data_IF_619521129499
#
_entry.id   IF_619521129499
#
_cell.length_a   1.000
_cell.length_b   1.000
_cell.length_c   1.000
_cell.angle_alpha   90.00
_cell.angle_beta   90.00
_cell.angle_gamma   90.00
#
_symmetry.space_group_name_H-M   'P 1'
#
loop_
_entity.id
_entity.type
_entity.pdbx_description
1 polymer ?
#
# COMPACT_ATOMS: atom_id res chain seq x y z
N UNK A 1 23.81 -4.48 -1.31
CA UNK A 1 22.31 -4.62 -0.94
C UNK A 1 21.02 -3.97 -1.83
N UNK A 2 20.24 -4.90 -2.78
CA UNK A 2 19.48 -4.06 -3.63
C UNK A 2 18.18 -4.27 -2.96
N UNK A 3 17.80 -2.68 -2.38
CA UNK A 3 16.58 -2.67 -1.35
C UNK A 3 15.40 -3.16 -2.42
N UNK A 4 14.01 -3.30 -1.47
CA UNK A 4 13.09 -4.18 -1.76
C UNK A 4 11.94 -2.66 -2.60
N UNK A 5 11.99 -2.61 -4.01
CA UNK A 5 10.96 -1.27 -4.40
C UNK A 5 9.76 -0.67 -3.62
N UNK A 6 9.70 -0.04 -2.80
CA UNK A 6 8.59 0.64 -2.28
C UNK A 6 7.93 2.05 -3.42
N UNK A 7 6.42 2.44 -2.85
CA UNK A 7 6.18 3.36 -3.55
C UNK A 7 5.85 4.42 -1.82
N UNK A 8 6.81 5.22 -1.89
CA UNK A 8 6.95 5.88 0.04
C UNK A 8 7.68 7.57 -0.09
N UNK A 9 7.36 8.03 0.40
CA UNK A 9 7.62 9.52 0.52
C UNK A 9 7.70 10.35 1.91
N UNK A 10 8.29 10.97 2.65
CA UNK A 10 8.40 11.82 3.33
C UNK A 10 8.19 13.35 3.45
N UNK A 11 7.72 14.21 4.11
CA UNK A 11 6.91 15.63 4.04
C UNK A 11 7.69 15.83 5.13
N UNK A 12 8.40 16.88 5.49
CA UNK A 12 8.96 17.63 6.37
C UNK A 12 7.65 18.47 7.24
N UNK A 13 7.13 19.00 7.98
CA UNK A 13 5.99 19.87 8.25
C UNK A 13 7.02 21.60 8.28
N UNK A 14 6.11 22.72 8.00
CA UNK A 14 6.23 23.14 8.24
C UNK A 14 6.35 23.68 10.20
N UNK A 15 5.65 23.34 10.57
CA UNK A 15 5.44 23.63 12.13
C UNK A 15 5.28 22.03 12.93
N UNK A 16 5.86 21.92 13.79
CA UNK A 16 5.48 20.54 14.46
C UNK A 16 3.55 20.25 14.90
N UNK A 17 3.47 21.20 15.18
CA UNK A 17 1.90 21.24 15.98
C UNK A 17 0.74 21.34 14.44
N UNK A 18 1.63 21.51 13.93
CA UNK A 18 0.34 21.48 12.52
C UNK A 18 0.07 19.98 11.90
N UNK A 19 0.82 19.08 12.86
CA UNK A 19 0.47 17.32 12.77
C UNK A 19 -0.04 16.84 14.16
N UNK A 20 -0.84 15.92 13.76
CA UNK A 20 -1.26 15.18 14.99
C UNK A 20 -1.31 13.88 14.69
N UNK A 21 -0.47 13.08 15.37
CA UNK A 21 -0.14 11.24 15.07
C UNK A 21 -1.69 10.55 15.49
N UNK A 22 -3.05 10.59 16.02
CA UNK A 22 -3.96 10.25 16.01
C UNK A 22 -4.65 10.11 14.65
N UNK A 23 -4.80 8.63 14.27
CA UNK A 23 -5.30 8.40 12.98
C UNK A 23 -6.82 8.67 13.01
N UNK A 24 -7.20 9.54 12.10
CA UNK A 24 -9.05 9.99 12.20
C UNK A 24 -9.83 8.41 12.33
N UNK A 25 -10.74 8.61 12.83
CA UNK A 25 -12.01 7.18 13.36
C UNK A 25 -10.49 5.60 13.43
N UNK A 26 -9.71 6.04 13.55
CA UNK A 26 -9.23 5.12 14.58
C UNK A 26 -8.29 4.82 15.48
N UNK A 27 -7.13 5.79 15.86
CA UNK A 27 -6.99 6.57 16.94
C UNK A 27 -5.28 6.49 17.10
N UNK A 28 -4.38 6.00 18.39
CA UNK A 28 -3.31 6.35 18.11
C UNK A 28 -2.77 4.65 17.54
N UNK A 29 -1.12 5.01 17.04
CA UNK A 29 -0.64 3.74 16.46
C UNK A 29 -0.33 2.95 17.84
N UNK A 30 -0.11 1.87 17.91
CA UNK A 30 0.77 1.14 19.58
C UNK A 30 1.85 0.53 18.62
N UNK A 31 2.25 0.26 17.55
CA UNK A 31 3.25 -0.67 17.38
C UNK A 31 3.57 -1.10 16.16
N UNK A 32 3.95 -2.33 15.71
CA UNK A 32 4.12 -2.65 14.35
C UNK A 32 4.11 -4.10 14.67
N UNK A 33 2.96 -5.04 13.51
CA UNK A 33 3.01 -6.30 13.51
C UNK A 33 2.92 -6.93 12.05
N UNK A 34 3.53 -7.83 12.13
CA UNK A 34 3.84 -8.79 10.71
C UNK A 34 2.51 -9.22 10.21
N UNK A 35 2.19 -8.94 8.71
CA UNK A 35 1.28 -9.70 8.36
C UNK A 35 1.10 -10.99 8.23
N UNK A 36 -0.37 -11.30 8.45
CA UNK A 36 -0.33 -12.99 8.68
C UNK A 36 -2.08 -13.57 8.19
N UNK A 37 -1.90 -14.39 7.30
CA UNK A 37 -3.08 -14.33 6.42
C UNK A 37 -4.52 -14.78 7.77
N UNK A 38 -5.68 -14.29 7.21
CA UNK A 38 -6.67 -14.33 7.57
C UNK A 38 -6.87 -13.03 8.59
N UNK A 39 -5.99 -12.45 8.85
CA UNK A 39 -5.77 -11.51 9.61
C UNK A 39 -6.58 -10.42 9.56
N UNK A 40 -7.33 -10.01 10.56
CA UNK A 40 -8.77 -8.60 10.12
C UNK A 40 -8.02 -7.44 10.34
N UNK A 41 -7.78 -6.36 9.14
CA UNK A 41 -7.55 -5.27 9.45
C UNK A 41 -8.25 -4.15 9.14
N UNK A 42 -7.72 -3.19 9.62
CA UNK A 42 -8.44 -1.31 9.62
C UNK A 42 -7.87 -0.30 8.67
N UNK A 43 -8.04 0.31 8.16
CA UNK A 43 -7.17 1.94 7.22
C UNK A 43 -8.15 2.92 7.08
N UNK A 44 -7.84 3.98 7.75
CA UNK A 44 -8.72 5.28 6.94
C UNK A 44 -8.01 6.18 5.95
N UNK A 45 -8.52 6.14 5.10
CA UNK A 45 -8.00 7.40 4.35
C UNK A 45 -9.21 8.42 3.76
N UNK A 46 -8.72 9.25 2.59
CA UNK A 46 -9.18 10.18 2.44
C UNK A 46 -10.93 10.09 1.83
N UNK A 47 -10.25 9.47 1.09
CA UNK A 47 -11.85 8.92 0.03
C UNK A 47 -13.04 8.11 0.81
N UNK A 48 -12.52 6.65 1.48
CA UNK A 48 -13.57 5.54 2.14
C UNK A 48 -13.70 5.96 3.18
N UNK A 49 -12.82 6.88 3.73
CA UNK A 49 -12.60 7.09 5.24
C UNK A 49 -12.38 5.44 6.21
N UNK A 50 -12.76 5.44 7.33
CA UNK A 50 -12.81 3.39 7.83
C UNK A 50 -13.26 2.76 7.33
N UNK A 51 -12.56 1.96 6.97
CA UNK A 51 -12.74 0.45 6.05
C UNK A 51 -12.06 -0.94 6.66
N UNK A 52 -12.83 -1.69 6.78
CA UNK A 52 -12.14 -3.14 7.30
C UNK A 52 -11.75 -4.36 6.25
N UNK A 53 -11.07 -5.21 6.55
CA UNK A 53 -10.78 -6.24 5.47
C UNK A 53 -9.80 -7.34 6.08
N UNK A 54 -9.78 -8.59 5.45
CA UNK A 54 -8.73 -9.42 5.59
C UNK A 54 -7.69 -9.18 5.17
N UNK A 55 -6.33 -9.93 5.28
CA UNK A 55 -5.06 -10.41 4.72
C UNK A 55 -5.66 -11.73 4.04
N UNK A 56 -5.59 -11.17 2.72
CA UNK A 56 -6.10 -12.54 1.96
C UNK A 56 -4.49 -13.30 1.19
N UNK A 57 -3.19 -12.65 0.99
CA UNK A 57 -2.25 -12.70 0.38
C UNK A 57 -1.11 -11.96 0.89
N UNK A 58 0.02 -13.00 1.32
CA UNK A 58 1.48 -12.65 1.32
C UNK A 58 2.18 -12.39 0.65
N UNK A 59 3.23 -11.75 0.91
CA UNK A 59 4.61 -11.79 -0.08
C UNK A 59 4.56 -11.67 -1.54
N UNK A 60 3.46 -11.20 -2.00
CA UNK A 60 2.88 -10.88 -3.32
C UNK A 60 3.83 -10.94 -4.13
N UNK A 61 4.32 -10.74 -5.20
CA UNK A 61 5.04 -10.29 -6.48
C UNK A 61 3.74 -9.58 -7.09
N UNK A 62 3.58 -8.51 -7.48
CA UNK A 62 2.49 -7.40 -8.09
C UNK A 62 3.22 -6.72 -9.35
N UNK A 63 2.63 -6.98 -10.66
CA UNK A 63 2.80 -5.87 -11.15
C UNK A 63 1.72 -4.56 -11.22
N UNK A 64 2.08 -3.81 -10.55
CA UNK A 64 1.37 -2.71 -10.54
C UNK A 64 1.30 -1.60 -12.20
N UNK A 65 0.19 -1.06 -12.36
CA UNK A 65 0.42 0.07 -13.64
C UNK A 65 0.24 1.55 -13.18
N UNK A 66 0.44 2.56 -13.70
CA UNK A 66 0.64 4.04 -12.92
C UNK A 66 0.41 4.76 -14.46
N UNK A 67 0.34 6.43 -13.94
CA UNK A 67 -0.07 6.72 -15.15
C UNK A 67 0.90 6.84 -16.67
N UNK A 68 0.02 7.59 -17.69
CA UNK A 68 1.46 7.22 -18.72
C UNK A 68 1.85 5.70 -19.28
N UNK A 69 1.10 4.79 -19.14
CA UNK A 69 1.01 3.49 -19.44
C UNK A 69 2.55 2.39 -18.38
N UNK A 70 3.29 3.20 -17.50
CA UNK A 70 4.28 2.61 -16.96
C UNK A 70 3.74 1.71 -15.92
N UNK A 71 4.69 0.56 -15.76
CA UNK A 71 4.31 -0.46 -14.91
C UNK A 71 5.48 -0.51 -14.13
N UNK A 72 5.33 -1.10 -12.99
CA UNK A 72 6.26 -1.31 -11.99
C UNK A 72 5.91 -2.37 -11.39
N UNK A 73 7.09 -3.71 -11.24
CA UNK A 73 6.81 -5.34 -10.21
C UNK A 73 7.28 -4.77 -8.84
N UNK A 74 6.38 -4.96 -7.62
CA UNK A 74 6.63 -4.79 -6.21
C UNK A 74 6.59 -5.94 -5.96
N UNK A 75 7.74 -6.89 -5.23
CA UNK A 75 7.82 -7.71 -4.27
C UNK A 75 7.43 -7.74 -3.14
N UNK A 76 7.25 -8.92 -2.55
CA UNK A 76 6.72 -9.02 -0.75
C UNK A 76 5.50 -8.25 -0.40
N UNK A 77 4.48 -8.00 -1.15
CA UNK A 77 3.64 -6.99 -1.00
C UNK A 77 2.45 -7.85 -0.19
N UNK A 78 1.28 -6.80 0.22
CA UNK A 78 0.18 -7.60 1.51
C UNK A 78 -0.64 -7.31 0.31
N UNK A 79 -1.92 -8.06 0.32
CA UNK A 79 -3.45 -8.21 -0.64
C UNK A 79 -4.19 -8.55 0.41
N UNK A 80 -5.12 -7.85 0.54
CA UNK A 80 -6.26 -7.83 1.22
C UNK A 80 -7.17 -7.78 0.30
N UNK A 81 -8.99 -8.44 0.87
CA UNK A 81 -10.12 -8.01 0.56
C UNK A 81 -10.38 -6.31 -0.44
N UNK A 82 -10.76 -6.22 -1.15
CA UNK A 82 -11.44 -4.50 -1.40
C UNK A 82 -11.48 -3.84 -0.33
N UNK A 83 -10.68 -3.10 -0.01
CA UNK A 83 -10.89 -2.28 0.83
C UNK A 83 -10.60 -0.81 0.79
N UNK A 84 -10.14 -0.41 0.11
CA UNK A 84 -9.30 0.98 -0.53
C UNK A 84 -9.67 1.46 -2.32
N UNK A 85 -10.23 2.69 -2.24
CA UNK A 85 -10.15 3.31 -3.46
C UNK A 85 -9.13 4.05 -3.95
N UNK A 86 -9.09 4.51 -5.17
CA UNK A 86 -8.38 5.65 -5.40
C UNK A 86 -8.10 6.89 -4.42
N UNK A 87 -7.38 7.49 -4.16
CA UNK A 87 -6.97 8.86 -3.44
C UNK A 87 -7.23 7.51 -1.60
N UNK A 88 -7.44 6.45 -1.20
CA UNK A 88 -6.85 6.13 -0.27
C UNK A 88 -5.21 5.84 0.08
N UNK A 89 -4.63 5.94 -1.60
CA UNK A 89 -3.28 6.09 -1.28
C UNK A 89 -2.22 6.48 -0.27
N UNK A 90 -1.63 6.00 0.48
CA UNK A 90 -0.82 6.13 1.59
C UNK A 90 -1.32 6.30 3.17
N UNK A 91 -2.71 5.52 2.64
CA UNK A 91 -3.35 5.29 4.57
C UNK A 91 -2.83 3.97 4.99
N UNK A 92 -2.20 4.21 6.45
CA UNK A 92 -1.92 3.30 6.88
C UNK A 92 -2.95 1.93 7.32
N UNK A 93 -2.24 1.00 6.89
CA UNK A 93 -2.98 -0.29 7.38
C UNK A 93 -2.69 -0.85 8.89
N UNK A 94 -3.77 -1.37 9.93
CA UNK A 94 -3.57 -1.70 11.24
C UNK A 94 -4.26 -2.65 11.33
N UNK A 95 -3.90 -3.24 11.89
CA UNK A 95 -4.65 -4.15 12.72
C UNK A 95 -5.41 -3.46 13.83
N UNK A 96 -6.78 -4.58 14.12
CA UNK A 96 -8.23 -4.47 14.91
C UNK A 96 -7.36 -3.80 16.44
N UNK A 97 -6.17 -3.99 16.69
CA UNK A 97 -5.67 -3.69 17.73
C UNK A 97 -4.78 -2.28 17.75
N UNK A 98 -4.84 -2.03 16.36
CA UNK A 98 -3.90 -0.64 16.67
C UNK A 98 -2.21 -0.94 15.96
N UNK A 99 -2.09 -2.24 15.79
CA UNK A 99 -0.84 -2.17 15.02
C UNK A 99 -0.41 -2.08 13.54
N UNK A 100 0.49 -0.96 13.30
CA UNK A 100 0.91 -0.89 11.99
C UNK A 100 1.20 -2.20 11.05
N UNK A 101 0.46 -2.66 10.53
CA UNK A 101 1.17 -3.97 9.54
C UNK A 101 1.40 -3.24 7.90
N UNK A 102 0.84 -2.49 7.14
CA UNK A 102 1.58 -1.96 6.03
C UNK A 102 0.98 -0.47 5.55
N UNK A 103 1.02 -0.24 4.28
CA UNK A 103 1.06 1.15 3.89
C UNK A 103 0.55 1.24 2.50
N UNK A 104 -0.96 1.65 2.15
CA UNK A 104 -1.96 1.35 1.05
C UNK A 104 -1.02 2.03 -0.45
N UNK A 105 -0.75 1.30 -1.54
CA UNK A 105 -0.32 2.25 -2.48
C UNK A 105 -0.71 1.91 -3.48
N UNK A 106 -1.37 0.88 -4.02
CA UNK A 106 -2.19 0.38 -5.22
C UNK A 106 -3.77 -0.19 -4.74
N UNK A 107 -4.46 -0.79 -6.20
CA UNK A 107 -5.75 -1.63 -5.89
C UNK A 107 -6.22 -2.08 -7.70
N UNK A 108 -7.04 -2.68 -6.95
CA UNK A 108 -8.16 -3.22 -8.25
C UNK A 108 -9.55 -3.43 -7.88
N UNK A 109 -10.04 -4.55 -8.94
CA UNK A 109 -11.80 -4.80 -8.17
C UNK A 109 -11.86 -5.17 -7.17
N UNK A 110 -11.23 -6.21 -6.75
CA UNK A 110 -11.47 -6.43 -5.93
C UNK A 110 -10.37 -7.20 -4.63
N UNK A 111 -9.41 -6.36 -4.70
CA UNK A 111 -8.46 -6.31 -3.95
C UNK A 111 -7.38 -5.56 -3.76
N UNK A 112 -6.92 -4.76 -2.50
CA UNK A 112 -6.44 -3.69 -1.76
C UNK A 112 -4.74 -4.30 -1.65
N UNK A 113 -3.72 -3.50 -2.34
CA UNK A 113 -2.27 -3.69 -2.13
C UNK A 113 -1.44 -2.80 -0.89
N UNK A 114 -0.85 -3.80 -0.20
CA UNK A 114 -0.51 -2.22 0.81
C UNK A 114 1.30 -3.15 0.89
N UNK A 115 2.61 -2.04 0.68
CA UNK A 115 3.54 -2.51 1.39
C UNK A 115 3.54 -3.11 2.64
N UNK A 116 4.32 -3.83 3.17
CA UNK A 116 4.78 -4.15 4.68
C UNK A 116 5.20 -3.03 5.34
N UNK A 117 5.12 -2.52 6.45
CA UNK A 117 5.27 -1.05 6.95
C UNK A 117 6.79 -1.13 7.36
N UNK A 118 7.05 -2.53 7.87
CA UNK A 118 8.80 -2.70 8.41
C UNK A 118 9.12 -1.93 7.54
N UNK A 119 8.96 -2.76 6.10
CA UNK A 119 10.21 -2.70 4.64
C UNK A 119 10.15 -1.10 4.74
N UNK A 120 8.99 0.03 4.55
CA UNK A 120 8.91 1.24 4.32
C UNK A 120 9.78 1.79 5.72
N UNK A 121 9.63 1.64 6.72
CA UNK A 121 10.53 2.45 7.74
C UNK A 121 11.58 2.30 8.00
N UNK A 122 12.50 0.81 7.48
CA UNK A 122 13.44 0.40 7.07
C UNK A 122 14.30 1.05 5.85
N UNK A 123 13.89 1.22 4.82
CA UNK A 123 13.84 2.02 3.75
C UNK A 123 13.95 3.42 4.00
N UNK A 124 13.22 3.88 4.46
CA UNK A 124 12.77 5.35 4.77
C UNK A 124 13.81 5.84 6.24
N UNK A 125 14.46 5.33 6.92
CA UNK A 125 15.18 4.91 8.12
C UNK A 125 14.15 6.10 9.30
N UNK A 126 12.98 5.52 9.39
CA UNK A 126 12.32 6.15 9.94
C UNK A 126 11.25 5.22 11.71
N UNK A 127 10.46 5.54 12.34
CA UNK A 127 9.86 4.59 12.88
C UNK A 127 8.27 5.13 13.50
N UNK A 128 7.31 4.42 14.03
CA UNK A 128 6.33 5.12 14.05
C UNK A 128 5.97 5.67 15.39
N UNK A 129 6.90 4.88 16.40
CA UNK A 129 6.59 5.72 17.66
C UNK A 129 7.62 6.66 18.27
N UNK A 130 7.33 7.62 19.00
CA UNK A 130 8.18 8.53 19.67
C UNK A 130 9.24 7.88 20.23
N UNK A 131 9.03 6.64 20.62
CA UNK A 131 10.21 5.77 21.53
C UNK A 131 11.02 4.83 20.72
N UNK A 132 12.84 4.77 20.93
CA UNK A 132 13.46 4.54 20.16
C UNK A 132 13.17 3.31 19.47
N UNK A 133 12.10 2.37 19.88
CA UNK A 133 11.75 1.19 19.26
C UNK A 133 10.50 1.30 19.02
N UNK A 134 10.21 0.38 17.68
CA UNK A 134 8.67 -0.35 17.70
C UNK A 134 8.66 -1.14 18.60
N UNK A 135 7.66 -1.84 19.28
CA UNK A 135 7.40 -2.36 19.94
C UNK A 135 6.89 -3.84 18.68
N UNK A 136 8.00 -4.26 18.21
CA UNK A 136 7.20 -5.80 17.90
C UNK A 136 6.32 -6.75 18.54
N UNK A 137 5.12 -7.04 17.58
CA UNK A 137 4.51 -8.33 18.19
C UNK A 137 4.72 -9.41 18.00
N UNK A 138 4.63 -10.78 18.35
CA UNK A 138 5.34 -12.17 18.51
C UNK A 138 4.87 -12.46 16.74
N UNK A 139 6.50 -12.58 16.17
CA UNK A 139 5.67 -13.29 14.87
C UNK A 139 5.93 -14.98 15.05
N UNK A 140 5.14 -15.43 14.72
CA UNK A 140 4.69 -16.48 14.19
C UNK A 140 4.59 -17.62 13.00
N UNK A 141 6.09 -17.78 12.74
CA UNK A 141 6.38 -18.42 11.81
C UNK A 141 5.74 -19.66 11.76
N UNK A 142 5.12 -19.93 10.72
CA UNK A 142 4.65 -21.39 11.07
C UNK A 142 5.67 -22.25 10.00
N UNK A 143 6.18 -23.64 10.35
CA UNK A 143 7.11 -23.87 9.41
C UNK A 143 6.39 -24.68 8.17
N UNK A 144 5.04 -24.48 8.51
CA UNK A 144 4.09 -25.37 7.49
C UNK A 144 4.11 -24.47 6.29
N UNK A 145 4.91 -23.43 6.14
CA UNK A 145 5.40 -22.55 4.52
C UNK A 145 6.79 -22.88 4.15
N UNK A 146 8.12 -23.79 4.53
CA UNK A 146 8.90 -22.98 4.10
C UNK A 146 9.40 -23.80 3.08
N UNK A 147 8.61 -25.87 2.64
CA UNK A 147 8.27 -25.74 1.48
C UNK A 147 7.46 -24.79 0.28
N UNK A 148 6.37 -24.56 0.45
CA UNK A 148 5.76 -23.64 -0.15
C UNK A 148 6.84 -22.13 -0.44
N UNK A 149 7.27 -21.44 0.32
CA UNK A 149 8.16 -20.51 0.00
C UNK A 149 9.33 -20.88 -0.63
N UNK A 150 10.14 -21.84 -0.78
CA UNK A 150 11.04 -22.31 -1.48
C UNK A 150 10.68 -22.30 -3.34
N UNK A 151 9.37 -23.19 -3.37
CA UNK A 151 8.59 -23.28 -4.54
C UNK A 151 8.09 -21.95 -5.21
N UNK A 152 7.50 -21.22 -4.15
CA UNK A 152 6.72 -19.23 -5.18
C UNK A 152 8.98 -18.83 -5.11
N UNK A 153 9.95 -19.09 -4.55
CA UNK A 153 10.78 -18.54 -4.90
C UNK A 153 11.43 -18.58 -5.99
N UNK A 154 12.04 -19.93 -6.38
CA UNK A 154 12.61 -20.68 -7.34
C UNK A 154 11.71 -20.39 -8.39
N UNK A 155 10.46 -20.43 -8.55
CA UNK A 155 9.25 -20.46 -9.63
C UNK A 155 9.45 -18.85 -10.11
N UNK A 156 9.24 -17.90 -9.04
CA UNK A 156 8.23 -16.81 -9.32
C UNK A 156 8.38 -16.08 -10.78
N UNK A 157 9.41 -16.12 -11.64
CA UNK A 157 9.76 -15.84 -12.95
C UNK A 157 8.91 -16.18 -13.44
N UNK A 158 8.39 -17.81 -13.55
CA UNK A 158 7.85 -18.26 -14.51
C UNK A 158 6.06 -18.32 -14.07
N UNK A 159 5.92 -17.84 -12.84
CA UNK A 159 4.26 -17.73 -12.83
C UNK A 159 4.05 -16.52 -13.04
N UNK A 160 5.13 -15.44 -12.98
CA UNK A 160 4.98 -13.99 -13.13
C UNK A 160 4.47 -13.99 -15.00
N UNK A 161 5.00 -15.13 -15.77
CA UNK A 161 4.89 -15.14 -17.29
C UNK A 161 3.79 -15.70 -17.50
N UNK A 162 2.86 -16.43 -17.25
CA UNK A 162 1.68 -16.42 -17.39
C UNK A 162 1.00 -15.17 -18.05
N UNK A 163 0.29 -15.24 -19.20
CA UNK A 163 0.07 -14.09 -20.09
C UNK A 163 -1.12 -13.37 -19.29
N UNK A 164 -2.03 -13.78 -18.47
CA UNK A 164 -3.67 -13.57 -17.34
C UNK A 164 -2.54 -12.85 -16.26
N UNK A 165 -1.10 -13.53 -15.71
CA UNK A 165 -1.12 -13.52 -14.33
C UNK A 165 -0.77 -11.96 -14.27
N UNK A 166 -1.28 -11.12 -13.35
CA UNK A 166 -0.37 -10.00 -13.18
C UNK A 166 0.18 -9.96 -11.51
N UNK A 167 -0.02 -10.79 -10.43
CA UNK A 167 0.72 -11.01 -9.42
C UNK A 167 0.67 -12.60 -8.89
N UNK A 168 1.67 -13.00 -8.12
CA UNK A 168 1.59 -14.06 -7.21
C UNK A 168 2.59 -13.96 -6.16
N UNK A 169 1.55 -14.66 -4.88
CA UNK A 169 1.93 -14.55 -3.55
C UNK A 169 1.66 -15.90 -2.65
N UNK A 170 1.53 -16.05 -1.57
CA UNK A 170 1.20 -17.04 -0.70
C UNK A 170 -0.08 -16.81 -0.26
N UNK A 171 -1.02 -17.80 -0.15
CA UNK A 171 -2.45 -17.55 0.51
C UNK A 171 -2.73 -18.94 0.98
N UNK A 172 -4.46 -18.69 1.20
CA UNK A 172 -5.06 -20.24 1.50
C UNK A 172 -5.83 -20.43 0.40
N UNK A 173 -6.11 -21.49 0.07
CA UNK A 173 -7.17 -22.00 -0.70
C UNK A 173 -8.21 -21.62 -0.13
N UNK A 174 -9.15 -21.05 -1.61
CA UNK A 174 -10.65 -20.45 -0.76
C UNK A 174 -11.43 -21.56 -1.99
N UNK A 175 -12.47 -21.51 -1.84
CA UNK A 175 -13.96 -21.77 -2.73
C UNK A 175 -15.20 -21.21 -2.82
N UNK A 176 -15.45 -20.30 -3.44
CA UNK A 176 -16.56 -19.45 -3.22
C UNK A 176 -16.67 -19.01 -1.98
N UNK A 177 -15.67 -18.53 -1.60
CA UNK A 177 -15.35 -17.36 -0.59
C UNK A 177 -14.75 -18.01 0.25
N UNK A 178 -14.99 -19.35 0.67
CA UNK A 178 -14.50 -19.84 2.22
C UNK A 178 -13.08 -20.28 2.10
N UNK A 179 -12.84 -19.71 2.90
CA UNK A 179 -11.07 -20.47 3.32
C UNK A 179 -10.57 -21.90 3.72
N UNK A 180 -10.19 -22.46 3.18
CA UNK A 180 -10.49 -24.44 2.96
C UNK A 180 -8.80 -23.84 4.57
N UNK A 181 -8.14 -23.24 4.61
CA UNK A 181 -7.16 -23.32 5.84
C UNK A 181 -6.27 -24.29 5.24
N UNK A 182 -6.22 -24.28 3.71
CA UNK A 182 -4.97 -25.42 3.37
C UNK A 182 -3.91 -23.85 2.38
N UNK A 183 -2.77 -23.65 2.73
CA UNK A 183 -1.28 -22.70 2.17
C UNK A 183 -1.41 -23.54 0.81
N UNK A 184 -1.05 -22.23 -0.01
CA UNK A 184 -1.19 -22.59 -1.44
C UNK A 184 -0.20 -20.97 -1.78
N UNK A 185 0.16 -21.86 -3.50
CA UNK A 185 0.30 -20.65 -4.11
C UNK A 185 -0.90 -19.44 -4.69
N UNK A 186 -1.06 -18.19 -4.50
CA UNK A 186 -2.27 -17.91 -5.00
C UNK A 186 -1.78 -16.80 -6.44
N UNK A 187 -2.15 -16.92 -7.12
CA UNK A 187 -2.27 -16.06 -9.04
C UNK A 187 -2.94 -14.84 -8.67
N UNK A 188 -2.80 -13.80 -8.73
CA UNK A 188 -3.93 -12.62 -9.34
C UNK A 188 -3.76 -12.93 -10.26
N UNK A 189 -4.98 -12.26 -11.19
CA UNK A 189 -5.31 -12.74 -12.30
C UNK A 189 -6.41 -11.68 -12.48
N UNK A 190 -6.02 -10.66 -14.00
CA UNK A 190 -6.90 -9.60 -14.33
C UNK A 190 -7.94 -10.20 -14.83
N UNK A 191 -8.49 -11.58 -15.39
CA UNK A 191 -9.81 -12.12 -15.02
C UNK A 191 -9.91 -13.48 -15.50
N UNK A 192 -10.85 -14.02 -14.51
CA UNK A 192 -11.04 -15.50 -14.92
C UNK A 192 -11.76 -15.95 -15.83
N UNK A 193 -11.13 -16.85 -16.27
CA UNK A 193 -11.57 -17.39 -17.73
C UNK A 193 -12.41 -18.96 -17.49
N UNK A 194 -13.21 -19.24 -18.16
CA UNK A 194 -13.49 -20.87 -17.74
C UNK A 194 -12.38 -21.48 -18.41
N UNK A 195 -12.35 -22.65 -18.20
CA UNK A 195 -11.12 -23.76 -18.24
C UNK A 195 -10.88 -24.00 -19.80
N UNK A 196 -12.94 -24.00 -21.32
CA UNK A 196 -12.50 -23.94 -22.19
C UNK A 196 -11.80 -23.10 -23.02
N UNK A 197 -11.62 -21.98 -22.65
CA UNK A 197 -11.06 -20.50 -23.04
C UNK A 197 -9.77 -20.59 -22.85
N UNK A 198 -8.97 -21.20 -22.08
CA UNK A 198 -7.48 -21.22 -21.85
C UNK A 198 -6.87 -22.32 -22.78
N UNK A 199 -5.35 -21.35 -23.03
CA UNK A 199 -4.67 -22.91 -23.92
C UNK A 199 -4.25 -23.53 -22.73
N UNK A 200 -3.66 -24.51 -22.94
CA UNK A 200 -2.85 -25.56 -22.12
C UNK A 200 -1.76 -24.68 -21.33
N UNK A 201 -0.78 -23.90 -21.94
CA UNK A 201 0.24 -23.19 -21.61
C UNK A 201 -0.24 -21.60 -20.95
N UNK A 202 -1.99 -21.36 -21.09
CA UNK A 202 -2.23 -20.30 -19.66
C UNK A 202 -3.19 -20.79 -18.85
N UNK A 203 -3.21 -22.04 -18.55
CA UNK A 203 -4.31 -22.87 -17.24
C UNK A 203 -3.02 -23.48 -16.22
N UNK A 204 -3.12 -22.30 -15.35
CA UNK A 204 -2.91 -22.43 -13.98
C UNK A 204 -2.98 -24.19 -13.19
N UNK A 205 -2.29 -24.92 -13.23
CA UNK A 205 -2.51 -26.65 -12.65
C UNK A 205 -2.98 -26.34 -11.60
N UNK A 206 -3.40 -27.12 -10.88
CA UNK A 206 -4.32 -27.22 -9.54
C UNK A 206 -3.65 -27.24 -8.51
N UNK A 207 -2.32 -27.88 -8.85
CA UNK A 207 -0.98 -28.42 -7.91
C UNK A 207 0.15 -28.02 -8.18
N UNK A 208 0.90 -27.71 -7.64
CA UNK A 208 2.46 -27.38 -8.25
C UNK A 208 3.60 -27.75 -6.83
N UNK A 209 4.37 -28.90 -7.60
CA UNK A 209 4.84 -29.82 -6.89
C UNK A 209 4.09 -30.22 -5.02
N UNK A 210 3.12 -30.81 -5.45
CA UNK A 210 2.13 -31.32 -4.46
C UNK A 210 1.51 -30.35 -3.70
N UNK A 211 2.31 -28.63 -3.77
CA UNK A 211 1.32 -27.81 -3.16
C UNK A 211 0.67 -27.06 -4.35
N UNK A 212 -0.76 -26.72 -3.28
CA UNK A 212 -1.91 -26.49 -3.67
C UNK A 212 -2.04 -24.67 -4.83
N UNK A 213 -2.75 -25.00 -5.80
CA UNK A 213 -2.29 -23.06 -5.97
C UNK A 213 -4.07 -22.50 -5.75
N UNK A 214 -3.97 -21.52 -6.17
CA UNK A 214 -5.25 -20.89 -6.39
C UNK A 214 -5.62 -19.31 -6.73
N UNK A 215 -6.12 -19.15 -7.52
CA UNK A 215 -6.58 -17.75 -8.58
C UNK A 215 -7.77 -17.21 -8.09
N UNK A 216 -7.08 -15.63 -7.48
CA UNK A 216 -8.01 -14.10 -7.35
C UNK A 216 -8.21 -13.36 -8.55
N UNK A 217 -9.62 -13.40 -9.64
CA UNK A 217 -9.59 -12.47 -9.76
C UNK A 217 -9.47 -10.77 -9.35
N UNK A 218 -8.34 -10.52 -10.03
CA UNK A 218 -8.22 -8.56 -9.14
C UNK A 218 -8.61 -7.92 -10.32
N UNK A 219 -8.60 -7.94 -11.30
CA UNK A 219 -8.76 -6.83 -11.95
C UNK A 219 -7.37 -6.78 -12.41
N UNK A 220 -7.14 -5.29 -13.57
CA UNK A 220 -6.16 -4.69 -13.71
C UNK A 220 -5.33 -4.25 -12.00
N UNK A 221 -4.23 -4.05 -11.36
CA UNK A 221 -3.70 -3.28 -10.40
C UNK A 221 -3.43 -1.76 -11.05
N UNK A 222 -3.67 -1.13 -10.31
CA UNK A 222 -3.45 0.04 -10.66
C UNK A 222 -3.08 1.34 -9.36
N UNK A 223 -2.09 2.26 -9.31
CA UNK A 223 -1.85 3.10 -8.44
C UNK A 223 -1.94 4.29 -9.14
N UNK A 224 -3.60 4.96 -9.23
CA UNK A 224 -3.49 5.95 -10.20
C UNK A 224 -3.36 7.70 -9.26
N UNK A 225 -2.69 8.55 -10.68
CA UNK A 225 -2.65 9.70 -9.92
C UNK A 225 -3.30 10.75 -10.72
N UNK A 226 -4.24 10.28 -11.61
CA UNK A 226 -5.15 10.78 -12.59
C UNK A 226 -6.80 11.71 -11.61
N UNK A 227 -6.83 12.37 -12.01
CA UNK A 227 -7.90 13.06 -11.27
C UNK A 227 -9.56 12.16 -11.08
N UNK A 228 -9.60 11.93 -9.64
CA UNK A 228 -10.99 11.51 -9.53
C UNK A 228 -12.10 12.27 -9.89
N UNK A 229 -13.24 11.48 -10.73
CA UNK A 229 -14.29 12.42 -10.90
C UNK A 229 -15.29 11.54 -10.29
N UNK A 230 -14.95 11.01 -9.13
CA UNK A 230 -15.86 10.43 -8.15
C UNK A 230 -16.43 11.11 -7.62
N UNK A 231 -17.95 11.34 -7.66
CA UNK A 231 -19.09 11.91 -6.67
C UNK A 231 -18.29 11.05 -5.33
N UNK A 232 -17.50 11.51 -4.93
CA UNK A 232 -17.30 10.72 -3.27
C UNK A 232 -17.85 12.40 -2.21
N UNK A 233 -19.27 11.29 -1.39
CA UNK A 233 -19.82 11.68 -0.33
C UNK A 233 -19.04 12.42 0.56
N UNK A 234 -18.84 14.06 -0.16
CA UNK A 234 -18.05 15.26 0.17
C UNK A 234 -18.07 15.35 1.36
N UNK A 235 -19.24 15.35 2.19
CA UNK A 235 -19.82 15.44 3.58
C UNK A 235 -19.85 14.91 4.81
N UNK A 236 -19.39 13.49 5.06
CA UNK A 236 -19.52 12.21 6.44
C UNK A 236 -18.32 12.99 7.29
N UNK A 237 -17.40 13.41 6.75
CA UNK A 237 -15.89 13.06 7.89
C UNK A 237 -15.26 14.96 7.36
N UNK A 238 -15.15 15.35 6.61
CA UNK A 238 -14.84 16.32 6.17
C UNK A 238 -12.98 16.45 6.01
N UNK A 239 -12.97 15.23 5.36
CA UNK A 239 -11.11 14.40 5.10
C UNK A 239 -10.42 15.12 4.19
N UNK A 240 -11.62 16.14 3.05
CA UNK A 240 -11.05 16.66 1.80
C UNK A 240 -10.77 18.50 1.93
N UNK A 241 -10.95 19.14 3.68
CA UNK A 241 -10.65 20.56 3.98
C UNK A 241 -9.59 20.51 4.56
N UNK A 242 -9.14 21.81 4.89
CA UNK A 242 -7.87 21.89 5.71
C UNK A 242 -8.36 21.83 6.86
N UNK A 243 -7.31 21.20 7.79
CA UNK A 243 -7.21 21.32 9.11
C UNK A 243 -5.78 21.14 9.42
N UNK A 244 -6.05 22.04 10.67
CA UNK A 244 -4.49 22.09 11.38
C UNK A 244 -4.68 21.88 13.17
N UNK A 245 -3.50 20.68 13.72
CA UNK A 245 -3.53 20.01 13.24
C UNK A 245 -4.09 18.93 12.13
N UNK A 246 -3.54 18.53 11.23
CA UNK A 246 -4.16 17.78 10.33
C UNK A 246 -3.46 16.11 10.85
N UNK A 247 -4.42 15.26 10.49
CA UNK A 247 -4.88 14.09 11.43
C UNK A 247 -4.23 13.07 10.05
N UNK A 248 -3.62 12.32 10.08
CA UNK A 248 -3.71 10.76 8.96
C UNK A 248 -5.13 10.79 8.92
N UNK A 249 -5.21 9.69 7.61
CA UNK A 249 -6.87 9.75 7.52
C UNK A 249 -7.25 10.73 6.24
N UNK A 250 -6.64 12.07 6.47
CA UNK A 250 -7.20 13.45 5.78
C UNK A 250 -6.57 13.04 4.35
N UNK A 251 -7.00 13.86 3.23
CA UNK A 251 -6.43 14.42 2.21
C UNK A 251 -5.16 15.59 2.51
N UNK A 252 -3.93 14.85 1.29
CA UNK A 252 -2.89 15.48 1.66
C UNK A 252 -2.31 15.12 -0.07
N UNK A 253 -1.41 16.07 -0.75
CA UNK A 253 -0.60 16.07 -1.94
C UNK A 253 0.65 16.67 -1.73
N UNK A 254 1.43 16.56 -3.19
CA UNK A 254 1.86 17.31 -3.78
C UNK A 254 1.26 18.03 -4.42
N UNK A 255 1.92 19.43 -4.80
CA UNK A 255 0.99 20.48 -5.39
C UNK A 255 1.11 20.00 -7.12
N UNK A 256 1.80 19.08 -7.87
CA UNK A 256 1.39 18.83 -8.79
C UNK A 256 0.29 17.20 -9.34
N UNK A 257 0.48 16.78 -8.01
CA UNK A 257 -0.88 15.95 -8.39
C UNK A 257 -1.90 15.85 -7.90
N UNK A 258 -2.64 14.93 -7.28
CA UNK A 258 -4.27 14.75 -7.28
C UNK A 258 -4.06 15.46 -5.89
N UNK A 259 -4.93 14.20 -5.02
CA UNK A 259 -4.37 14.18 -3.72
C UNK A 259 -4.03 12.89 -3.35
N UNK A 260 -3.70 12.08 -2.40
CA UNK A 260 -3.93 10.88 -1.80
C UNK A 260 -4.09 11.46 -0.17
N UNK A 261 -3.71 10.08 1.03
CA UNK A 261 -4.15 10.37 1.96
C UNK A 261 -2.33 10.77 2.86
N UNK A 262 -2.44 11.45 3.87
CA UNK A 262 -2.22 11.59 5.06
C UNK A 262 -1.94 10.45 5.48
N UNK A 263 -0.82 9.32 5.63
CA UNK A 263 -0.79 8.39 5.95
C UNK A 263 -0.36 7.47 7.63
N UNK A 264 0.80 8.51 7.96
CA UNK A 264 1.01 8.31 9.51
C UNK A 264 2.02 8.91 9.75
N UNK A 265 1.89 9.72 11.08
CA UNK A 265 2.96 10.61 11.92
C UNK A 265 4.28 9.25 11.84
N UNK A 266 5.72 10.00 11.68
CA UNK A 266 6.60 9.19 12.08
C UNK A 266 7.70 9.97 12.36
N UNK A 267 8.57 9.38 12.51
CA UNK A 267 9.49 10.01 13.28
C UNK A 267 11.13 9.59 12.61
N UNK A 268 12.13 10.35 12.25
CA UNK A 268 13.14 10.10 11.58
C UNK A 268 14.61 9.25 12.51
N UNK A 269 15.06 8.19 11.89
CA UNK A 269 16.03 7.80 12.85
C UNK A 269 17.01 8.79 13.80
N UNK A 270 17.62 9.25 13.05
CA UNK A 270 18.57 10.33 13.32
C UNK A 270 17.86 11.65 13.82
N UNK A 271 17.07 12.12 14.02
CA UNK A 271 16.71 13.30 14.24
C UNK A 271 15.68 13.75 15.10
N UNK A 272 15.02 12.75 15.02
CA UNK A 272 13.89 12.53 16.33
C UNK A 272 12.64 13.18 15.32
N UNK A 273 12.84 13.66 14.88
CA UNK A 273 11.95 15.08 14.03
C UNK A 273 10.83 14.00 13.82
N UNK A 274 9.64 14.45 13.91
CA UNK A 274 8.07 14.37 13.05
C UNK A 274 8.04 14.63 11.62
N UNK A 275 7.47 13.51 11.01
CA UNK A 275 7.28 13.84 9.82
C UNK A 275 6.02 13.14 9.20
N UNK A 276 5.65 13.26 8.36
CA UNK A 276 4.90 13.27 7.60
C UNK A 276 4.70 12.09 6.34
N UNK A 277 4.17 10.49 6.39
CA UNK A 277 4.61 9.62 6.10
C UNK A 277 3.13 9.30 4.83
N UNK A 278 3.27 9.08 3.24
CA UNK A 278 2.18 8.74 2.46
C UNK A 278 3.33 8.06 0.83
N UNK A 279 2.84 7.77 0.22
CA UNK A 279 3.32 7.17 -1.62
C UNK A 279 4.05 7.90 -1.91
N UNK A 280 4.91 7.88 -2.81
CA UNK A 280 6.05 8.60 -3.34
C UNK A 280 4.81 8.98 -4.59
N UNK A 281 4.15 8.47 -4.84
CA UNK A 281 2.76 9.33 -5.90
C UNK A 281 1.93 9.88 -5.46
N UNK A 282 1.88 9.95 -4.45
CA UNK A 282 1.39 11.22 -3.54
C UNK A 282 1.79 12.78 -3.15
N UNK A 283 3.44 12.45 -2.43
CA UNK A 283 4.34 13.47 -1.81
C UNK A 283 5.50 13.67 -3.56
N UNK A 284 6.10 13.16 -4.16
CA UNK A 284 7.19 12.59 -4.69
C UNK A 284 6.49 12.42 -6.36
N UNK A 285 5.13 13.02 -6.62
CA UNK A 285 4.49 12.92 -8.13
C UNK A 285 5.26 11.76 -9.01
N UNK A 286 5.55 10.72 -8.66
CA UNK A 286 5.38 9.23 -9.10
C UNK A 286 6.58 9.13 -9.85
N UNK A 287 7.57 9.83 -9.13
CA UNK A 287 9.40 10.06 -9.50
C UNK A 287 9.77 9.03 -9.13
N UNK A 288 10.61 8.75 -10.32
CA UNK A 288 12.02 7.90 -10.35
C UNK A 288 13.23 8.28 -10.19
N UNK A 289 13.06 10.16 -9.79
CA UNK A 289 14.27 10.35 -8.75
C UNK A 289 15.17 11.26 -9.94
N UNK A 290 15.20 10.65 -11.18
CA UNK A 290 16.17 11.21 -12.68
C UNK A 290 14.86 12.29 -13.27
N UNK A 291 13.76 11.82 -13.75
CA UNK A 291 12.55 12.67 -14.52
C UNK A 291 12.18 13.68 -14.60
N UNK A 292 12.51 14.78 -13.10
CA UNK A 292 12.29 15.61 -12.96
C UNK A 292 11.29 16.35 -12.06
N UNK A 293 10.43 14.76 -12.25
CA UNK A 293 8.74 15.42 -11.98
C UNK A 293 8.77 15.89 -9.97
N UNK A 294 9.49 15.40 -9.40
CA UNK A 294 9.43 16.28 -7.96
C UNK A 294 11.30 16.16 -7.55
N UNK A 295 11.18 17.39 -6.45
CA UNK A 295 12.29 17.32 -6.00
C UNK A 295 12.23 17.51 -4.58
N UNK A 296 13.33 17.17 -3.86
CA UNK A 296 13.65 17.75 -2.62
C UNK A 296 13.39 19.39 -2.22
N UNK A 297 12.23 19.78 -1.39
CA UNK A 297 12.09 20.98 -0.76
C UNK A 297 10.39 21.67 -1.61
N UNK A 298 10.08 19.97 -2.41
CA UNK A 298 8.76 20.83 -3.30
C UNK A 298 7.79 20.87 -1.99
N UNK A 299 6.68 21.48 -2.57
CA UNK A 299 5.97 21.98 -1.30
C UNK A 299 4.12 21.21 -1.67
N UNK A 300 4.42 20.63 -0.14
CA UNK A 300 3.11 19.44 0.04
C UNK A 300 2.09 20.20 0.52
N UNK A 301 0.99 19.87 0.21
CA UNK A 301 -0.80 20.67 0.31
C UNK A 301 -1.46 19.43 1.71
N UNK A 302 -2.10 20.26 2.34
CA UNK A 302 -3.13 20.12 3.39
C UNK A 302 -3.91 21.08 3.36
N UNK A 303 -5.15 21.03 2.72
CA UNK A 303 -5.56 19.36 1.99
C UNK A 303 -5.30 19.39 0.98
N UNK A 304 -5.20 17.92 -0.41
CA UNK A 304 -4.30 18.17 -1.67
C UNK A 304 -5.23 18.74 -2.75
N UNK A 305 -4.66 19.12 -3.59
CA UNK A 305 -4.40 19.92 -4.75
C UNK A 305 -6.08 19.86 -5.27
N UNK A 306 -6.07 18.54 -5.58
CA UNK A 306 -7.47 18.22 -6.45
C UNK A 306 -8.94 18.43 -5.20
N UNK A 307 -8.49 18.69 -3.79
CA UNK A 307 -9.74 18.82 -2.21
C UNK A 307 -9.70 20.23 -2.40
N UNK A 308 -8.93 21.09 -3.35
CA UNK A 308 -8.87 22.22 -3.42
C UNK A 308 -7.69 23.14 -2.46
N UNK A 309 -6.84 22.19 -1.96
CA UNK A 309 -5.47 23.13 -1.54
C UNK A 309 -4.80 23.97 -2.72
N UNK A 310 -4.77 24.90 -2.67
CA UNK A 310 -3.27 26.23 -2.95
C UNK A 310 -2.10 26.37 -2.19
N UNK A 311 -1.65 26.41 -3.27
CA UNK A 311 0.21 26.76 -3.15
C UNK A 311 0.59 27.79 -1.88
N UNK A 312 -0.72 29.14 -2.16
CA UNK A 312 -0.66 30.23 -1.45
C UNK A 312 -0.86 30.30 0.21
N UNK A 313 -1.92 29.00 0.74
CA UNK A 313 -2.34 28.95 1.65
C UNK A 313 -2.57 28.08 2.13
N UNK A 314 -2.32 27.03 2.06
CA UNK A 314 -2.37 25.20 2.25
C UNK A 314 -1.13 24.49 2.04
N UNK A 315 0.29 24.86 2.09
CA UNK A 315 0.88 24.15 1.98
C UNK A 315 1.20 23.78 3.49
N UNK A 316 1.71 22.29 4.21
CA UNK A 316 1.33 22.21 5.52
C UNK A 316 3.21 21.53 5.38
N UNK A 317 4.30 21.42 4.41
CA UNK A 317 5.27 20.72 4.73
C UNK A 317 6.07 20.63 3.26
N UNK A 318 7.16 20.32 3.06
CA UNK A 318 8.08 20.47 2.09
C UNK A 318 8.71 18.73 1.83
N UNK A 319 8.57 18.07 0.68
CA UNK A 319 9.21 16.93 0.55
C UNK A 319 10.27 16.37 0.91
N UNK A 320 10.77 15.80 1.80
CA UNK A 320 12.03 15.54 2.49
C UNK A 320 12.83 14.23 2.02
N UNK A 321 12.40 13.48 1.96
CA UNK A 321 12.80 11.47 1.39
C UNK A 321 11.71 11.46 0.05
N UNK A 322 12.55 10.39 -0.29
CA UNK A 322 11.39 9.73 -1.39
C UNK A 322 12.06 8.37 -1.36
N UNK A 323 11.60 6.72 -2.11
CA UNK A 323 12.04 5.91 -2.59
C UNK A 323 11.77 5.73 -3.64
N UNK A 324 12.75 6.07 -4.77
CA UNK A 324 12.56 6.73 -6.46
C UNK A 324 11.96 5.07 -7.01
N UNK A 325 10.91 5.72 -7.70
CA UNK A 325 10.45 4.41 -8.24
C UNK A 325 10.91 3.68 -9.89
N UNK A 326 11.20 2.38 -9.74
CA UNK A 326 11.81 1.50 -10.77
C UNK A 326 10.68 1.14 -11.77
N UNK A 327 10.86 1.36 -13.09
CA UNK A 327 9.77 1.26 -14.16
C UNK A 327 10.25 -0.12 -14.81
N UNK A 328 9.26 -0.53 -15.47
CA UNK A 328 9.75 -1.90 -16.59
C UNK A 328 9.92 -1.39 -17.89
#
# INVERSE_FOLDING_TARGET
MTWRQIDAALARPQQKDWIDATILSIGQVLGVASPQLGLNVQKSGRSTGLTRGQIRVIKAAVKVGFSGGRTALFTGQIVTSKMGEPGDSGSLLLNLKNYAVGLLFAGGQTATIYHPITEVLKVLRVRLTKEKKDLRSFDQYEENFRSLQAIYQNDLERFLSFPNVIGVGIGYKERNGINLGEPCITFLVRKKLPRSHLRSDELIPPTIESIFTDVIETGPITASTQAETYPVDKMRDKRNFKKRPAQPGLSIGHYRVTAGTFGAVVYDEYTDEPLILSNNHVLANATDGEDGLARIGDPILQPGRADGGRLSKDVIGTLLRFHPLQFQ
#
